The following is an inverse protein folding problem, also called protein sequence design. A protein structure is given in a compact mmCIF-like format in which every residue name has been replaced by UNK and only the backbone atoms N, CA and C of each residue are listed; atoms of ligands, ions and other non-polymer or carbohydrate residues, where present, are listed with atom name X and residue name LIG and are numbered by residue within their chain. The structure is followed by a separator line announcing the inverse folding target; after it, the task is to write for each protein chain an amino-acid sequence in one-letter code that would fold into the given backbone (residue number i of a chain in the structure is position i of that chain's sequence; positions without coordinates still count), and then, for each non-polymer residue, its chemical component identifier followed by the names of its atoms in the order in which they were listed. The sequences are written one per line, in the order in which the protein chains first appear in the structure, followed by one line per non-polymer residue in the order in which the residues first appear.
data_IF_704589123700
#
_entry.id   IF_704589123700
#
_cell.length_a   1.000
_cell.length_b   1.000
_cell.length_c   1.000
_cell.angle_alpha   90.00
_cell.angle_beta   90.00
_cell.angle_gamma   90.00
#
_symmetry.space_group_name_H-M   'P 1'
#
loop_
_entity.id
_entity.type
_entity.pdbx_description
1 polymer ?
#
# COMPACT_ATOMS: atom_id res chain seq x y z
N UNK A 1 -8.48 -6.11 -14.65
CA UNK A 1 -7.24 -5.92 -13.94
C UNK A 1 -7.52 -6.40 -12.50
N UNK A 2 -6.77 -7.23 -12.15
CA UNK A 2 -6.10 -7.50 -10.90
C UNK A 2 -5.68 -6.45 -9.45
N UNK A 3 -6.09 -6.55 -8.45
CA UNK A 3 -6.12 -5.43 -7.32
C UNK A 3 -4.45 -5.70 -6.81
N UNK A 4 -3.83 -6.81 -7.17
CA UNK A 4 -2.55 -6.54 -6.75
C UNK A 4 -1.32 -6.12 -8.11
N UNK A 5 -2.13 -5.82 -9.16
CA UNK A 5 -1.44 -5.76 -10.42
C UNK A 5 -1.89 -3.77 -10.43
N UNK A 6 -2.82 -3.62 -9.99
CA UNK A 6 -3.26 -1.67 -9.48
C UNK A 6 -2.14 -1.38 -8.43
N UNK A 7 -2.15 -2.10 -7.38
CA UNK A 7 -1.04 -2.14 -5.96
C UNK A 7 0.17 -1.61 -6.29
N UNK A 8 0.64 -2.57 -6.97
CA UNK A 8 1.81 -2.58 -7.53
C UNK A 8 2.29 -1.58 -8.82
N UNK A 9 1.20 -1.03 -9.44
CA UNK A 9 1.44 0.14 -10.40
C UNK A 9 1.74 1.58 -9.31
N UNK A 10 1.06 1.66 -7.65
CA UNK A 10 1.05 2.80 -7.06
C UNK A 10 2.47 3.03 -6.65
N UNK A 11 3.12 1.67 -6.81
CA UNK A 11 4.82 1.73 -6.39
C UNK A 11 5.37 1.86 -8.04
N UNK A 12 5.43 2.31 -8.69
CA UNK A 12 5.87 2.43 -10.13
C UNK A 12 6.40 4.16 -9.90
N UNK A 13 5.11 4.71 -9.39
CA UNK A 13 5.64 6.47 -9.14
C UNK A 13 5.96 6.56 -7.65
N UNK A 14 6.58 8.16 -7.03
CA UNK A 14 6.89 8.28 -6.27
C UNK A 14 6.03 8.05 -4.49
N UNK A 15 6.15 6.75 -3.58
CA UNK A 15 5.52 6.37 -2.85
C UNK A 15 5.12 7.61 -2.17
N UNK A 16 3.42 7.27 -2.13
CA UNK A 16 2.68 9.12 -1.59
C UNK A 16 2.04 8.96 -0.77
N UNK A 17 1.19 9.57 0.53
CA UNK A 17 0.62 8.88 1.01
C UNK A 17 -0.90 8.39 0.37
N UNK A 18 -1.53 8.73 -0.94
CA UNK A 18 -2.39 8.93 -1.80
C UNK A 18 -2.53 7.60 -2.38
N UNK A 19 -0.60 6.86 -2.55
CA UNK A 19 -0.15 5.35 -2.95
C UNK A 19 -0.52 4.49 -1.73
N UNK A 20 -0.59 5.09 -0.29
CA UNK A 20 -0.54 4.39 0.88
C UNK A 20 -2.32 3.89 1.21
N UNK A 21 -2.95 5.21 0.59
CA UNK A 21 -4.28 5.10 0.92
C UNK A 21 -5.22 4.39 -0.27
N UNK A 22 -4.61 3.98 -1.13
CA UNK A 22 -5.09 3.06 -2.25
C UNK A 22 -4.56 1.90 -2.31
N UNK A 23 -3.58 2.15 -1.33
CA UNK A 23 -2.50 0.24 -1.34
C UNK A 23 -3.53 -0.22 -0.15
N UNK A 24 -4.31 0.39 1.18
CA UNK A 24 -5.06 0.06 1.86
C UNK A 24 -6.49 -0.21 1.52
N UNK A 25 -7.06 0.59 0.51
CA UNK A 25 -8.15 0.29 0.03
C UNK A 25 -8.48 -1.18 -0.67
N UNK A 26 -7.23 -1.20 -1.33
CA UNK A 26 -7.37 -2.60 -2.51
C UNK A 26 -7.20 -3.68 -1.50
N UNK A 27 -5.97 -3.70 -0.55
CA UNK A 27 -5.91 -4.99 0.46
C UNK A 27 -7.55 -5.11 1.40
N UNK A 28 -8.07 -4.32 1.87
CA UNK A 28 -9.91 -4.39 2.48
C UNK A 28 -10.68 -4.97 1.22
N UNK A 29 -10.27 -4.91 0.35
CA UNK A 29 -10.74 -5.10 -1.08
C UNK A 29 -10.59 -6.49 -1.74
N UNK A 30 -9.49 -7.15 -1.45
CA UNK A 30 -8.51 -7.69 -2.20
C UNK A 30 -9.00 -9.11 -1.09
N UNK A 31 -8.91 -10.43 -1.43
CA UNK A 31 -9.70 -11.85 -0.08
C UNK A 31 -8.74 -12.81 -0.72
N UNK A 32 -8.07 -13.89 0.17
CA UNK A 32 -7.55 -14.74 0.03
C UNK A 32 -5.98 -14.06 -0.28
N UNK A 33 -5.87 -15.09 -1.66
CA UNK A 33 -4.11 -15.11 -1.75
C UNK A 33 -3.85 -14.09 -2.32
N UNK A 34 -4.50 -12.60 -3.22
CA UNK A 34 -4.42 -11.75 -3.01
C UNK A 34 -4.62 -10.74 -2.47
N UNK A 35 -4.93 -10.89 -1.55
CA UNK A 35 -5.23 -9.90 0.22
C UNK A 35 -3.33 -10.34 0.46
N UNK A 36 -2.80 -11.85 0.67
CA UNK A 36 -1.82 -12.16 1.10
C UNK A 36 -0.59 -11.37 0.41
N UNK A 37 -1.06 -11.53 -0.52
CA UNK A 37 0.56 -10.68 -1.96
C UNK A 37 0.12 -9.22 -2.16
N UNK A 38 -1.28 -8.42 -1.46
CA UNK A 38 -1.55 -7.06 -1.09
C UNK A 38 -0.48 -6.49 0.30
N UNK A 39 -0.72 -7.78 1.19
CA UNK A 39 0.43 -7.76 2.51
C UNK A 39 1.57 -7.43 2.51
N UNK A 40 2.12 -8.32 1.51
CA UNK A 40 3.63 -8.08 1.20
C UNK A 40 3.90 -7.06 0.50
N UNK A 41 3.38 -6.34 0.06
CA UNK A 41 3.78 -5.03 -0.39
C UNK A 41 4.21 -3.96 0.51
N UNK A 42 3.38 -4.08 1.58
CA UNK A 42 3.42 -3.14 3.10
C UNK A 42 5.06 -3.37 3.41
N UNK A 43 5.11 -4.26 3.26
CA UNK A 43 6.72 -4.58 3.58
C UNK A 43 7.92 -3.95 2.96
N UNK A 44 7.13 -3.65 1.38
CA UNK A 44 8.37 -2.33 0.59
C UNK A 44 7.88 -0.88 0.98
N UNK A 45 6.66 -1.09 1.04
CA UNK A 45 6.98 0.54 2.04
C UNK A 45 7.19 0.37 3.48
N UNK A 46 7.28 0.23 4.14
CA UNK A 46 8.24 0.48 5.36
C UNK A 46 9.14 0.50 4.83
N UNK A 47 9.95 -0.32 4.20
CA UNK A 47 11.18 -0.22 3.69
C UNK A 47 11.62 1.48 2.77
N UNK A 48 11.04 1.41 1.70
CA UNK A 48 11.15 2.27 0.88
C UNK A 48 10.60 3.83 0.76
N UNK A 49 9.10 3.94 1.98
CA UNK A 49 8.58 5.11 1.88
C UNK A 49 9.47 6.36 2.81
N UNK A 50 9.45 7.52 2.42
CA UNK A 50 9.48 8.71 3.18
C UNK A 50 8.85 8.71 4.80
N UNK A 51 9.55 8.95 5.86
CA UNK A 51 9.13 8.71 7.23
C UNK A 51 7.83 9.93 7.43
N UNK A 52 7.86 10.99 6.77
CA UNK A 52 7.07 11.54 6.65
C UNK A 52 5.45 11.12 6.21
N UNK A 53 5.43 10.40 4.96
CA UNK A 53 4.49 9.49 4.65
C UNK A 53 4.24 8.36 5.46
N UNK A 54 4.80 7.64 5.87
CA UNK A 54 4.84 6.70 6.79
C UNK A 54 4.25 7.55 8.51
N UNK A 55 4.38 8.79 8.70
CA UNK A 55 4.29 9.31 9.94
C UNK A 55 2.69 9.70 10.01
N UNK A 56 2.37 10.05 8.32
CA UNK A 56 1.23 10.42 8.16
C UNK A 56 0.05 9.38 8.03
N UNK A 57 0.91 7.97 7.66
CA UNK A 57 -0.16 6.59 7.46
C UNK A 57 0.00 6.17 8.55
N UNK A 58 0.32 6.37 9.77
CA UNK A 58 0.11 5.66 11.11
C UNK A 58 -1.10 6.96 11.80
N UNK A 59 -1.03 8.10 11.46
CA UNK A 59 -2.27 9.10 11.59
C UNK A 59 -3.39 8.44 11.32
N UNK A 60 -3.59 8.21 10.37
CA UNK A 60 -4.57 7.90 9.40
C UNK A 60 -4.93 6.38 9.70
N UNK A 61 -4.02 5.55 10.56
CA UNK A 61 -4.58 4.47 10.84
C UNK A 61 -4.36 3.35 9.75
N UNK A 62 -3.86 3.63 8.75
CA UNK A 62 -3.45 2.74 7.35
C UNK A 62 -2.28 1.93 7.84
N UNK A 63 -1.46 1.45 8.66
CA UNK A 63 -0.31 1.01 9.08
C UNK A 63 -0.39 1.13 10.61
#
# INVERSE_FOLDING_TARGET
MTLLIQAQALFKQHLTIDSLRHLYKLEKLASGEEADQIGELWDVVMADADEAVLDQARKEGLI
#
